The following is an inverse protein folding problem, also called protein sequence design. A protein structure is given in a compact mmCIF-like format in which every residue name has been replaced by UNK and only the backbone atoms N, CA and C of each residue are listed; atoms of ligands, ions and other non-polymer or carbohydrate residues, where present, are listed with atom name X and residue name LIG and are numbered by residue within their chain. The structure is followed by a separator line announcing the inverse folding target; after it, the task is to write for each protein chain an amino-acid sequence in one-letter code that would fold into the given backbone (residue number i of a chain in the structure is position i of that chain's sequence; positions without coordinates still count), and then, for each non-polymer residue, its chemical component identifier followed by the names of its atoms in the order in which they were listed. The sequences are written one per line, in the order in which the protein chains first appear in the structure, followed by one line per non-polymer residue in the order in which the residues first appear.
data_IF_539959080832
#
_entry.id   IF_539959080832
#
_cell.length_a   1.000
_cell.length_b   1.000
_cell.length_c   1.000
_cell.angle_alpha   90.00
_cell.angle_beta   90.00
_cell.angle_gamma   90.00
#
_symmetry.space_group_name_H-M   'P 1'
#
loop_
_entity.id
_entity.type
_entity.pdbx_description
1 polymer ?
#
# COMPACT_ATOMS: atom_id res chain seq x y z
N UNK A 1 -1.17 19.76 21.87
CA UNK A 1 -1.72 19.03 20.80
C UNK A 1 -1.46 17.96 20.02
N UNK A 2 -2.89 17.16 20.56
CA UNK A 2 -3.02 16.03 20.68
C UNK A 2 -4.46 15.26 19.19
N UNK A 3 -4.27 16.42 18.55
CA UNK A 3 -5.79 16.41 17.73
C UNK A 3 -5.47 15.78 16.29
N UNK A 4 -4.76 15.31 15.73
CA UNK A 4 -4.24 14.73 14.76
C UNK A 4 -4.04 13.55 14.20
N UNK A 5 -3.82 12.57 14.94
CA UNK A 5 -3.71 11.07 14.94
C UNK A 5 -5.02 10.15 14.85
N UNK A 6 -5.60 11.35 15.44
CA UNK A 6 -7.24 10.22 15.93
C UNK A 6 -8.33 10.32 14.74
N UNK A 7 -7.88 10.69 13.52
CA UNK A 7 -8.54 11.08 12.61
C UNK A 7 -7.96 10.49 11.05
N UNK A 8 -6.79 9.76 10.76
CA UNK A 8 -5.85 9.70 9.76
C UNK A 8 -6.70 8.25 9.84
N UNK A 9 -6.58 8.25 8.37
CA UNK A 9 -7.21 6.84 7.79
C UNK A 9 -6.41 5.73 7.20
N UNK A 10 -4.96 6.15 7.60
CA UNK A 10 -3.62 4.89 7.30
C UNK A 10 -3.36 4.66 8.42
N UNK A 11 -3.46 5.25 9.90
CA UNK A 11 -3.41 4.83 11.50
C UNK A 11 -4.14 3.94 11.78
N UNK A 12 -5.84 4.49 11.19
CA UNK A 12 -6.87 3.06 11.35
C UNK A 12 -6.64 1.87 10.71
N UNK A 13 -5.77 1.73 9.40
CA UNK A 13 -5.29 0.63 8.83
C UNK A 13 -6.41 -0.63 8.73
N UNK A 14 -7.40 0.24 8.09
CA UNK A 14 -8.67 -0.91 7.90
C UNK A 14 -8.74 -1.48 6.95
N UNK A 15 -9.11 -3.01 6.90
CA UNK A 15 -8.56 -3.95 5.75
C UNK A 15 -9.93 -3.92 4.79
N UNK A 16 -9.69 -2.89 3.63
CA UNK A 16 -10.81 -3.47 2.81
C UNK A 16 -10.41 -4.07 1.14
N UNK A 17 -9.15 -3.86 1.19
CA UNK A 17 -8.18 -4.19 -0.10
C UNK A 17 -7.52 -5.68 0.30
N UNK A 18 -6.81 -6.25 -0.64
CA UNK A 18 -6.19 -7.39 -0.40
C UNK A 18 -4.85 -6.80 0.26
N UNK A 19 -4.35 -7.20 1.24
CA UNK A 19 -2.68 -7.60 2.21
C UNK A 19 -2.01 -7.98 1.21
N UNK A 20 -0.60 -7.46 1.08
CA UNK A 20 0.62 -8.38 0.98
C UNK A 20 1.26 -8.19 1.75
N UNK A 21 1.69 -7.28 3.31
CA UNK A 21 2.58 -7.78 3.87
C UNK A 21 2.04 -6.65 5.35
N UNK A 22 2.53 -7.28 6.29
CA UNK A 22 2.46 -6.47 7.61
C UNK A 22 3.76 -6.79 8.86
N UNK A 23 3.87 -6.00 9.13
CA UNK A 23 5.14 -6.09 10.79
C UNK A 23 4.90 -4.76 11.22
N UNK A 24 6.08 -4.59 11.92
CA UNK A 24 5.65 -3.31 12.94
C UNK A 24 6.41 -1.99 12.69
N UNK A 25 7.09 -1.83 11.63
CA UNK A 25 7.38 -1.42 9.95
C UNK A 25 6.37 -0.40 10.14
N UNK A 26 5.77 -1.57 9.12
CA UNK A 26 4.58 -1.02 7.66
C UNK A 26 3.71 -2.19 7.73
N UNK A 27 2.28 -1.42 6.60
CA UNK A 27 1.38 -2.58 5.88
C UNK A 27 1.72 -2.35 4.59
N UNK A 28 1.40 -3.19 3.57
CA UNK A 28 1.00 -3.40 2.37
C UNK A 28 0.34 -3.73 2.07
N UNK A 29 -0.45 -2.92 1.58
CA UNK A 29 -2.40 -3.45 0.75
C UNK A 29 -2.52 -2.42 -0.37
N UNK A 30 -3.10 -3.10 -1.22
CA UNK A 30 -3.92 -2.32 -2.56
C UNK A 30 -4.24 -0.71 -1.57
N UNK A 31 -4.06 0.04 -2.27
CA UNK A 31 -4.51 1.16 -2.47
C UNK A 31 -6.23 0.92 -3.30
N UNK A 32 -7.09 1.74 -2.71
CA UNK A 32 -9.21 1.45 -2.91
C UNK A 32 -8.84 2.52 -4.31
N UNK A 33 -8.53 3.80 -4.44
CA UNK A 33 -8.10 4.82 -5.40
C UNK A 33 -6.94 4.63 -6.64
N UNK A 34 -6.18 3.74 -6.28
CA UNK A 34 -5.38 3.30 -7.27
C UNK A 34 -5.24 2.31 -8.10
N UNK A 35 -6.10 1.34 -6.93
CA UNK A 35 -5.80 -0.44 -7.46
C UNK A 35 -4.46 -0.98 -7.93
N UNK A 36 -3.81 -0.29 -6.94
CA UNK A 36 -2.54 -0.36 -7.15
C UNK A 36 -1.77 -1.01 -5.66
N UNK A 37 -0.66 -1.32 -5.54
CA UNK A 37 0.29 -1.59 -4.19
C UNK A 37 0.55 -0.26 -3.78
N UNK A 38 0.15 -0.54 -2.07
CA UNK A 38 0.66 0.87 -1.52
C UNK A 38 1.40 0.35 0.06
N UNK A 39 2.60 0.78 0.01
CA UNK A 39 2.93 0.61 1.59
C UNK A 39 3.04 1.94 2.32
N UNK A 40 2.39 1.67 3.73
CA UNK A 40 2.37 2.85 4.52
C UNK A 40 3.10 2.69 5.94
N UNK A 41 3.82 3.21 6.49
CA UNK A 41 4.22 3.59 7.43
C UNK A 41 3.72 3.36 9.16
N UNK A 42 3.69 2.36 10.02
CA UNK A 42 2.62 2.40 10.83
C UNK A 42 2.86 3.30 12.18
N UNK A 43 3.78 4.12 11.46
CA UNK A 43 4.33 5.29 12.50
C UNK A 43 3.45 6.70 11.92
N UNK A 44 2.78 7.74 12.29
CA UNK A 44 2.11 8.47 11.78
C UNK A 44 3.41 9.90 11.50
N UNK A 45 3.52 10.03 10.49
CA UNK A 45 4.21 11.16 9.97
C UNK A 45 5.05 11.03 8.81
N UNK A 46 5.49 12.44 7.69
CA UNK A 46 6.08 11.98 6.82
C UNK A 46 7.79 11.50 6.69
N UNK A 47 8.28 11.60 7.45
CA UNK A 47 9.72 11.39 8.01
C UNK A 47 10.44 10.10 8.50
N UNK A 48 10.03 8.99 7.80
CA UNK A 48 10.77 7.48 8.17
C UNK A 48 12.19 7.50 8.49
N UNK A 49 13.01 7.11 9.32
CA UNK A 49 13.93 7.07 9.17
C UNK A 49 14.77 6.25 7.97
N UNK A 50 16.06 6.32 7.40
CA UNK A 50 16.58 5.77 6.59
C UNK A 50 16.16 4.06 6.25
N UNK A 51 16.55 3.58 7.54
CA UNK A 51 16.37 2.32 7.71
C UNK A 51 14.79 1.90 7.30
N UNK A 52 13.88 2.22 7.69
CA UNK A 52 12.22 1.99 8.06
C UNK A 52 11.93 2.43 6.27
N UNK A 53 12.54 3.39 5.77
CA UNK A 53 11.90 3.90 4.52
C UNK A 53 12.88 2.84 3.18
N UNK A 54 13.71 2.29 3.46
CA UNK A 54 14.24 1.45 2.90
C UNK A 54 13.60 -0.19 2.94
N UNK A 55 13.16 0.06 3.74
CA UNK A 55 12.32 -1.30 4.40
C UNK A 55 11.12 -1.24 3.64
N UNK A 56 10.08 -0.45 3.87
CA UNK A 56 9.30 -0.29 3.29
C UNK A 56 9.00 -0.33 1.91
N UNK A 57 10.61 0.41 0.92
CA UNK A 57 10.40 0.46 -0.36
C UNK A 57 11.21 -0.79 -0.85
N UNK A 58 11.18 -2.05 -0.12
CA UNK A 58 11.67 -3.40 -0.47
C UNK A 58 10.34 -3.75 -0.29
N UNK A 59 9.28 -4.02 0.83
CA UNK A 59 8.23 -4.36 0.78
C UNK A 59 7.20 -3.89 -0.03
N UNK A 60 7.16 -3.35 -0.55
CA UNK A 60 6.49 -2.38 -2.03
C UNK A 60 6.51 -3.16 -3.43
N UNK A 61 8.65 -3.36 -3.27
CA UNK A 61 8.59 -4.05 -4.41
C UNK A 61 8.54 -5.75 -4.70
N UNK A 62 7.96 -5.99 -3.47
CA UNK A 62 7.68 -7.45 -3.36
C UNK A 62 6.14 -7.18 -3.72
N UNK A 63 5.79 -6.43 -3.03
CA UNK A 63 4.28 -6.72 -3.35
C UNK A 63 3.96 -6.08 -4.88
N UNK A 64 4.72 -4.98 -5.28
CA UNK A 64 4.47 -5.28 -6.78
C UNK A 64 4.91 -6.46 -7.74
N UNK A 65 5.74 -6.97 -7.52
CA UNK A 65 6.69 -8.25 -7.54
C UNK A 65 5.05 -9.19 -8.20
N UNK A 66 5.00 -9.34 -7.01
CA UNK A 66 3.37 -10.38 -6.88
C UNK A 66 2.52 -10.39 -7.72
N UNK A 67 2.10 -8.82 -7.66
CA UNK A 67 0.83 -8.48 -8.37
C UNK A 67 1.12 -8.48 -9.76
N UNK A 68 1.85 -7.89 -10.34
CA UNK A 68 1.91 -7.48 -11.67
C UNK A 68 3.02 -8.23 -12.46
N UNK A 69 4.35 -9.26 -11.55
CA UNK A 69 5.43 -9.61 -12.25
C UNK A 69 6.23 -8.61 -12.14
N UNK A 70 7.71 -9.72 -12.31
CA UNK A 70 9.43 -8.83 -12.29
C UNK A 70 8.97 -7.74 -13.19
N UNK A 71 10.21 -6.47 -12.55
CA UNK A 71 10.39 -5.59 -13.57
C UNK A 71 9.38 -4.72 -14.33
N UNK A 72 7.91 -5.12 -13.48
CA UNK A 72 6.72 -4.14 -14.03
C UNK A 72 6.66 -2.63 -12.84
N UNK A 73 6.77 -1.71 -13.25
CA UNK A 73 6.21 -0.46 -12.67
C UNK A 73 7.42 0.46 -11.81
N UNK A 74 7.21 1.31 -10.80
CA UNK A 74 7.82 2.20 -10.16
C UNK A 74 7.29 2.45 -8.99
N UNK A 75 7.91 3.11 -8.00
CA UNK A 75 7.47 3.87 -6.86
C UNK A 75 7.46 5.41 -6.80
N UNK A 76 6.30 5.36 -6.75
CA UNK A 76 5.65 6.74 -6.59
C UNK A 76 5.52 7.11 -5.19
N UNK A 77 6.26 7.96 -4.64
CA UNK A 77 6.39 8.60 -3.21
C UNK A 77 4.90 9.94 -2.54
N UNK A 78 4.86 10.21 -3.92
CA UNK A 78 3.69 11.77 -3.55
C UNK A 78 2.68 10.81 -3.07
N UNK A 79 2.45 11.52 -1.60
CA UNK A 79 1.68 11.79 -1.02
C UNK A 79 0.28 12.83 -1.20
N UNK A 80 -0.47 12.13 -1.59
CA UNK A 80 -1.68 13.31 -2.48
C UNK A 80 -2.79 13.41 -1.27
N UNK A 81 -3.37 12.47 -1.29
CA UNK A 81 -4.73 12.38 -0.25
C UNK A 81 -4.42 12.31 1.30
N UNK A 82 -3.55 11.70 1.69
CA UNK A 82 -2.86 11.80 3.31
C UNK A 82 -1.43 12.66 3.40
N UNK A 83 -1.29 13.48 2.68
CA UNK A 83 0.09 14.49 3.12
C UNK A 83 0.86 14.10 3.97
N UNK A 84 0.39 14.07 5.42
CA UNK A 84 0.91 14.01 6.96
C UNK A 84 1.21 12.29 7.15
N UNK A 85 0.95 11.70 6.40
CA UNK A 85 1.67 10.17 6.73
C UNK A 85 2.37 9.61 5.96
N UNK A 86 3.27 9.03 5.78
CA UNK A 86 4.03 8.78 5.02
C UNK A 86 3.54 7.01 4.42
N UNK A 87 3.29 7.43 3.04
CA UNK A 87 2.82 6.43 2.21
C UNK A 87 3.47 6.15 1.14
N UNK A 88 4.08 5.57 -0.03
CA UNK A 88 4.36 5.40 -1.40
C UNK A 88 3.32 3.89 -2.26
N UNK A 89 3.21 4.48 -3.82
CA UNK A 89 2.69 3.38 -4.23
C UNK A 89 3.18 2.90 -5.41
N UNK A 90 3.18 1.62 -5.91
CA UNK A 90 3.52 1.23 -6.99
C UNK A 90 2.88 1.28 -7.83
N UNK A 91 3.76 1.58 -9.22
CA UNK A 91 2.78 2.54 -10.52
C UNK A 91 3.20 1.71 -11.95
N UNK A 92 2.56 0.82 -12.73
CA UNK A 92 2.89 0.05 -13.63
C UNK A 92 2.12 1.53 -14.35
N UNK A 93 3.50 1.31 -15.62
CA UNK A 93 3.12 2.28 -16.65
C UNK A 93 1.80 2.18 -17.42
N UNK A 94 1.31 0.83 -17.11
CA UNK A 94 -0.86 0.64 -17.67
C UNK A 94 -1.45 1.08 -16.22
N UNK A 95 -0.99 1.52 -15.32
CA UNK A 95 -1.99 1.84 -13.88
C UNK A 95 -3.53 2.39 -14.20
N UNK A 96 -3.28 3.36 -15.14
CA UNK A 96 -4.53 4.33 -15.53
C UNK A 96 -5.21 3.27 -15.95
N UNK A 97 -5.13 2.45 -17.31
CA UNK A 97 -5.91 1.30 -18.26
C UNK A 97 -6.33 1.01 -16.90
N UNK A 98 -5.81 0.14 -16.39
CA UNK A 98 -5.49 -1.42 -15.71
C UNK A 98 -7.11 -0.15 -14.39
N UNK A 99 -6.78 0.75 -13.76
CA UNK A 99 -8.10 1.38 -12.77
C UNK A 99 -9.27 0.78 -13.11
N UNK A 100 -9.64 0.83 -14.44
CA UNK A 100 -10.61 0.90 -15.61
C UNK A 100 -11.24 -0.49 -15.24
N UNK A 101 -10.34 -1.07 -16.10
CA UNK A 101 -10.57 -2.51 -16.83
C UNK A 101 -10.13 -3.72 -15.83
N UNK A 102 -9.46 -3.95 -14.69
CA UNK A 102 -9.41 -4.80 -13.96
C UNK A 102 -10.19 -4.86 -12.51
N UNK A 103 -10.61 -5.91 -12.48
CA UNK A 103 -11.55 -5.92 -10.55
C UNK A 103 -10.26 -5.41 -9.88
N UNK A 104 -10.88 -5.05 -8.72
CA UNK A 104 -10.38 -4.47 -7.69
C UNK A 104 -10.03 -5.74 -7.00
N UNK A 105 -8.73 -5.87 -6.58
CA UNK A 105 -8.27 -6.95 -6.14
C UNK A 105 -9.65 -7.13 -5.20
N UNK A 106 -10.17 -8.28 -4.86
CA UNK A 106 -11.63 -8.69 -3.56
C UNK A 106 -11.14 -9.17 -2.36
N UNK A 107 -10.90 -8.69 -1.76
CA UNK A 107 -10.40 -8.64 -0.09
C UNK A 107 -10.97 -10.00 0.19
N UNK A 108 -9.58 -10.45 0.52
CA UNK A 108 -9.12 -12.12 0.86
C UNK A 108 -9.53 -12.23 2.59
N UNK A 109 -10.33 -11.52 3.21
CA UNK A 109 -10.44 -11.98 4.64
C UNK A 109 -8.91 -11.73 5.68
N UNK A 110 -9.17 -11.07 6.32
CA UNK A 110 -8.20 -11.05 7.77
C UNK A 110 -8.40 -12.62 8.43
N UNK A 111 -7.00 -13.06 8.27
CA UNK A 111 -7.12 -14.33 9.16
C UNK A 111 -7.27 -15.69 8.52
N UNK A 112 -7.51 -15.97 7.36
CA UNK A 112 -8.64 -16.77 6.56
C UNK A 112 -7.58 -17.23 5.21
N UNK A 113 -7.37 -19.06 5.10
CA UNK A 113 -7.05 -18.82 3.88
C UNK A 113 -7.49 -18.26 2.30
N UNK A 114 -6.34 -18.08 1.35
CA UNK A 114 -6.45 -17.07 0.07
C UNK A 114 -7.22 -18.06 -0.49
N UNK A 115 -8.57 -18.23 -1.11
CA UNK A 115 -8.77 -18.21 -2.49
C UNK A 115 -8.79 -18.02 -3.77
N UNK A 116 -7.95 -18.40 -4.76
CA UNK A 116 -7.36 -17.61 -6.13
C UNK A 116 -8.85 -17.73 -6.50
N UNK A 117 -9.43 -16.57 -6.97
CA UNK A 117 -9.96 -16.17 -7.98
C UNK A 117 -9.22 -16.68 -9.41
N UNK A 118 -10.17 -18.02 -10.25
CA UNK A 118 -9.87 -18.35 -10.94
C UNK A 118 -10.17 -17.55 -12.14
#
# INVERSE_FOLDING_TARGET
MNDLVDDCELCEAARFTHWYHEDDVCWVADCEACSTPMVVWKSHGTRPSDEDLQWMLTCLEEAGTQRFGKGTGSIDRTMRQVPEHFHAHWRDPNWLSRRWTERPSTYSGVGGERSLLK
#
